data_IF_147862833829
#
_entry.id   IF_147862833829
#
_cell.length_a   1.000
_cell.length_b   1.000
_cell.length_c   1.000
_cell.angle_alpha   90.00
_cell.angle_beta   90.00
_cell.angle_gamma   90.00
#
_symmetry.space_group_name_H-M   'P 1'
#
loop_
_entity.id
_entity.type
_entity.pdbx_description
1 polymer ?
#
# COMPACT_ATOMS: atom_id res chain seq x y z
N UNK A 1 -0.73 33.61 -5.21
CA UNK A 1 0.42 33.40 -3.99
C UNK A 1 -0.43 33.26 -3.26
N UNK A 2 -1.79 33.64 -2.48
CA UNK A 2 -1.72 32.66 -1.53
C UNK A 2 -2.28 31.45 -1.25
N UNK A 3 -3.23 31.07 -2.38
CA UNK A 3 -3.31 29.91 -2.94
C UNK A 3 -3.07 28.95 -3.85
N UNK A 4 -1.73 29.53 -4.45
CA UNK A 4 -0.80 28.37 -4.93
C UNK A 4 0.27 28.08 -4.26
N UNK A 5 0.45 28.61 -2.70
CA UNK A 5 0.95 28.31 -1.42
C UNK A 5 0.67 27.63 -0.70
N UNK A 6 -0.49 27.32 -0.66
CA UNK A 6 -1.32 26.87 0.16
C UNK A 6 -1.56 24.93 -1.22
N UNK A 7 -1.71 25.22 -2.07
CA UNK A 7 -1.58 24.39 -3.27
C UNK A 7 -0.40 23.47 -2.95
N UNK A 8 1.03 23.78 -3.14
CA UNK A 8 1.67 23.35 -3.24
C UNK A 8 2.92 22.55 -2.20
N UNK A 9 2.13 23.16 -0.79
CA UNK A 9 1.87 22.55 0.75
C UNK A 9 1.65 21.41 1.02
N UNK A 10 0.04 21.53 0.26
CA UNK A 10 -0.84 20.53 0.11
C UNK A 10 -0.02 19.37 -0.98
N UNK A 11 0.44 18.98 -1.96
CA UNK A 11 1.10 18.27 -2.69
C UNK A 11 2.20 17.60 -1.99
N UNK A 12 3.20 18.71 -1.40
CA UNK A 12 4.14 18.10 -0.65
C UNK A 12 3.89 17.37 0.37
N UNK A 13 2.81 17.58 1.46
CA UNK A 13 2.56 16.25 2.00
C UNK A 13 1.58 15.40 1.69
N UNK A 14 1.19 15.37 0.61
CA UNK A 14 0.63 14.14 0.08
C UNK A 14 1.49 13.05 -0.52
N UNK A 15 2.58 13.86 -0.76
CA UNK A 15 3.88 13.29 -1.70
C UNK A 15 4.74 12.24 -0.39
N UNK A 16 4.76 13.23 0.72
CA UNK A 16 5.43 12.82 1.70
C UNK A 16 4.69 11.66 2.36
N UNK A 17 3.49 12.05 2.64
CA UNK A 17 2.74 11.37 3.29
C UNK A 17 2.12 9.77 2.33
N UNK A 18 2.29 9.37 0.96
CA UNK A 18 2.39 8.43 0.27
C UNK A 18 3.84 7.64 0.65
N UNK A 19 4.94 8.85 0.35
CA UNK A 19 6.26 7.93 0.78
C UNK A 19 6.54 6.94 1.50
N UNK A 20 6.18 8.06 3.30
CA UNK A 20 6.21 7.45 4.54
C UNK A 20 5.09 6.37 4.93
N UNK A 21 4.03 6.30 4.50
CA UNK A 21 3.06 5.59 4.89
C UNK A 21 1.66 4.90 4.24
N UNK A 22 2.73 5.28 3.14
CA UNK A 22 1.50 4.83 1.53
C UNK A 22 0.44 5.19 1.62
N UNK A 23 -0.03 6.39 2.15
CA UNK A 23 -1.46 6.64 1.95
C UNK A 23 -1.53 7.52 0.49
N UNK A 24 -2.64 7.20 -0.13
CA UNK A 24 -2.84 7.86 -1.35
C UNK A 24 -4.34 9.12 -1.28
N UNK A 25 -4.11 10.44 -1.12
CA UNK A 25 -5.32 11.20 -1.36
C UNK A 25 -5.12 12.32 -2.60
N UNK A 26 -6.20 12.74 -2.91
CA UNK A 26 -6.50 13.24 -3.93
C UNK A 26 -5.83 12.81 -5.22
N UNK A 27 -5.79 11.61 -5.27
CA UNK A 27 -5.25 10.75 -6.50
C UNK A 27 -6.13 11.38 -7.72
N UNK A 28 -6.01 11.52 -9.03
CA UNK A 28 -6.49 11.48 -10.49
C UNK A 28 -6.81 10.27 -10.69
N UNK A 29 -5.96 9.46 -10.57
CA UNK A 29 -5.17 7.77 -11.56
C UNK A 29 -5.21 6.67 -10.61
N UNK A 30 -5.44 6.62 -9.23
CA UNK A 30 -5.36 5.88 -8.29
C UNK A 30 -5.94 5.80 -7.36
N UNK A 31 -6.90 4.71 -6.48
CA UNK A 31 -7.51 4.36 -5.96
C UNK A 31 -7.20 5.09 -4.77
N UNK A 32 -7.97 6.09 -3.68
CA UNK A 32 -7.99 6.66 -2.29
C UNK A 32 -7.66 5.84 -1.85
N UNK A 33 -6.68 5.80 -0.43
CA UNK A 33 -6.53 5.09 0.51
C UNK A 33 -5.85 5.77 1.45
N UNK A 34 -6.33 5.52 2.41
CA UNK A 34 -5.55 6.19 4.09
C UNK A 34 -6.04 5.70 5.21
N UNK A 35 -5.09 4.56 5.51
CA UNK A 35 -5.11 3.87 6.48
C UNK A 35 -3.96 4.50 7.76
N UNK A 36 -4.40 4.51 8.91
CA UNK A 36 -3.67 5.08 10.07
C UNK A 36 -2.78 3.82 10.32
N UNK A 37 -1.33 4.36 10.89
CA UNK A 37 -0.01 3.11 11.10
C UNK A 37 -0.49 2.62 12.25
N UNK A 38 -0.65 1.64 11.71
CA UNK A 38 -0.52 0.27 13.26
C UNK A 38 0.63 -0.48 12.94
N UNK A 39 0.79 -1.24 13.94
CA UNK A 39 2.09 -2.37 13.94
C UNK A 39 3.25 -1.48 13.72
N UNK A 40 4.40 -2.41 12.97
CA UNK A 40 5.92 -1.99 13.00
C UNK A 40 6.34 -2.07 12.01
N UNK A 41 5.76 -2.27 10.53
CA UNK A 41 6.27 -2.08 9.41
C UNK A 41 5.32 -2.08 8.09
N UNK A 42 4.71 -1.39 7.58
CA UNK A 42 3.23 -1.72 6.46
C UNK A 42 4.44 -2.13 5.24
N UNK A 43 3.73 -2.93 4.28
CA UNK A 43 3.51 -3.07 2.84
C UNK A 43 2.44 -2.44 2.39
N UNK A 44 3.11 -1.88 1.39
CA UNK A 44 2.46 -0.97 0.24
C UNK A 44 2.24 -1.83 -1.14
N UNK A 45 1.16 -2.32 -1.79
CA UNK A 45 1.17 -3.06 -2.87
C UNK A 45 0.29 -2.87 -3.87
N UNK A 46 0.35 -2.16 -5.00
CA UNK A 46 -0.18 -2.14 -5.84
C UNK A 46 -0.16 -3.33 -6.95
N UNK A 47 -1.20 -3.49 -7.58
CA UNK A 47 -1.80 -5.05 -8.45
C UNK A 47 -3.09 -4.55 -9.23
N UNK A 48 -3.24 -5.27 -10.49
CA UNK A 48 -4.20 -5.72 -11.08
C UNK A 48 -5.78 -5.52 -9.96
N UNK A 49 -6.33 -5.00 -10.28
CA UNK A 49 -8.01 -5.37 -9.98
C UNK A 49 -9.08 -6.70 -10.54
N UNK A 50 -8.08 -7.88 -10.37
CA UNK A 50 -8.68 -9.41 -10.50
C UNK A 50 -8.87 -9.81 -9.49
N UNK A 51 -9.93 -10.61 -9.65
CA UNK A 51 -10.32 -11.43 -8.67
C UNK A 51 -9.17 -12.83 -7.66
N UNK A 52 -9.08 -12.54 -6.74
CA UNK A 52 -8.37 -13.67 -5.60
C UNK A 52 -7.01 -12.77 -5.42
N UNK A 53 -6.84 -11.62 -5.82
CA UNK A 53 -5.49 -10.81 -5.51
C UNK A 53 -4.82 -10.78 -3.45
N UNK A 54 -6.14 -10.18 -3.01
CA UNK A 54 -5.90 -10.04 -1.45
C UNK A 54 -5.72 -11.27 -0.91
N UNK A 55 -6.57 -12.42 -1.34
CA UNK A 55 -6.52 -13.70 -1.25
C UNK A 55 -4.87 -14.46 -1.06
N UNK A 56 -4.62 -14.11 -2.22
CA UNK A 56 -3.08 -14.70 -2.52
C UNK A 56 -1.62 -14.29 -1.91
N UNK A 57 -2.14 -12.40 -1.80
CA UNK A 57 -1.33 -11.25 -0.82
C UNK A 57 -1.03 -11.40 0.36
N UNK A 58 -2.43 -12.03 1.15
CA UNK A 58 -2.49 -12.65 2.74
C UNK A 58 -1.85 -13.74 3.03
N UNK A 59 -1.87 -14.95 1.97
CA UNK A 59 -1.61 -16.17 2.01
C UNK A 59 0.13 -15.85 2.38
N UNK A 60 0.68 -15.20 1.33
CA UNK A 60 2.34 -14.82 1.56
C UNK A 60 2.69 -14.36 2.80
N UNK A 61 1.94 -13.60 3.25
CA UNK A 61 2.10 -12.93 4.68
C UNK A 61 1.72 -13.89 5.87
N UNK A 62 0.61 -14.71 5.61
CA UNK A 62 0.36 -15.92 6.79
C UNK A 62 1.67 -16.89 6.61
N UNK A 63 2.20 -17.46 5.72
CA UNK A 63 3.16 -18.16 5.46
C UNK A 63 4.41 -18.19 5.91
N UNK A 64 4.61 -16.53 5.46
CA UNK A 64 6.11 -16.07 6.32
C UNK A 64 5.82 -16.03 8.16
N UNK A 65 4.76 -15.99 8.56
CA UNK A 65 4.36 -16.46 9.87
C UNK A 65 4.21 -14.85 10.31
N UNK A 66 4.05 -13.77 9.68
CA UNK A 66 3.69 -12.89 9.67
C UNK A 66 2.21 -12.00 10.66
N UNK A 67 2.12 -11.59 11.55
CA UNK A 67 0.98 -10.93 12.17
C UNK A 67 0.16 -9.98 11.57
N UNK A 68 -0.86 -9.86 10.81
CA UNK A 68 -1.31 -8.86 10.17
C UNK A 68 -2.27 -8.13 11.07
N UNK A 69 -1.95 -6.71 11.43
CA UNK A 69 -2.66 -5.56 12.42
C UNK A 69 -3.73 -5.07 11.81
N UNK A 70 -3.60 -4.70 10.79
CA UNK A 70 -4.90 -3.78 9.76
C UNK A 70 -4.17 -4.03 8.41
N UNK A 71 -5.44 -4.30 7.52
CA UNK A 71 -5.22 -4.19 6.43
C UNK A 71 -6.54 -3.22 5.46
N UNK A 72 -5.66 -2.49 4.58
CA UNK A 72 -7.02 -1.98 3.41
C UNK A 72 -6.87 -2.07 2.18
N UNK A 73 -7.39 -2.55 1.51
CA UNK A 73 -7.89 -2.44 0.29
C UNK A 73 -8.63 -1.80 -0.58
N UNK A 74 -8.40 -1.15 -1.70
CA UNK A 74 -9.27 -0.13 -2.10
C UNK A 74 -8.53 -0.47 -3.73
N UNK A 75 -9.50 0.15 -4.91
CA UNK A 75 -9.71 -0.14 -6.04
C UNK A 75 -10.08 0.49 -7.49
N UNK A 76 -9.77 0.99 -7.83
CA UNK A 76 -10.14 2.57 -9.74
C UNK A 76 -9.70 1.84 -10.73
N UNK A 77 -10.77 1.38 -11.10
CA UNK A 77 -11.08 0.49 -12.42
C UNK A 77 -9.79 -0.51 -12.40
N UNK A 78 -8.77 -0.50 -13.61
CA UNK A 78 -8.28 -1.48 -13.57
C UNK A 78 -7.16 -1.66 -12.31
N UNK A 79 -6.76 -0.61 -11.48
CA UNK A 79 -5.54 -0.81 -10.48
C UNK A 79 -6.46 -0.89 -9.09
N UNK A 80 -5.48 -1.42 -8.29
CA UNK A 80 -6.32 -1.86 -6.86
C UNK A 80 -4.59 -1.73 -5.95
N UNK A 81 -5.08 -0.95 -4.72
CA UNK A 81 -3.58 -0.62 -4.13
C UNK A 81 -4.41 -1.30 -2.32
N UNK A 82 -3.53 -2.14 -1.58
CA UNK A 82 -3.60 -2.78 -0.59
C UNK A 82 -2.34 -2.27 0.38
N UNK A 83 -3.05 -1.62 1.41
CA UNK A 83 -2.02 -1.26 2.56
C UNK A 83 -2.36 -2.72 3.52
N UNK A 84 -0.90 -3.45 4.28
CA UNK A 84 -0.71 -3.93 5.21
C UNK A 84 -0.32 -3.96 6.37
N UNK A 85 -0.40 -3.67 7.38
CA UNK A 85 0.63 -3.43 8.51
C UNK A 85 0.52 -4.72 9.27
N UNK A 86 1.74 -4.83 9.65
CA UNK A 86 2.49 -6.53 10.60
C UNK A 86 3.14 -5.89 11.83
N UNK A 87 3.14 -7.07 13.10
CA UNK A 87 3.67 -6.88 13.93
C UNK A 87 4.88 -7.45 13.97
N UNK A 88 5.45 -7.91 12.70
CA UNK A 88 6.87 -8.03 12.50
C UNK A 88 7.69 -7.42 11.45
N UNK A 89 8.96 -7.39 11.40
CA UNK A 89 9.85 -7.09 10.02
C UNK A 89 9.38 -7.61 8.96
N UNK A 90 9.35 -6.61 7.45
CA UNK A 90 9.53 -7.24 6.36
C UNK A 90 10.57 -8.43 6.21
N UNK A 91 10.45 -9.76 6.07
CA UNK A 91 11.77 -9.98 5.10
C UNK A 91 11.89 -9.58 3.31
N UNK A 92 12.76 -9.85 3.11
CA UNK A 92 12.75 -9.73 1.99
C UNK A 92 12.35 -10.72 1.23
N UNK A 93 12.89 -11.95 1.47
CA UNK A 93 11.53 -13.31 0.90
C UNK A 93 10.48 -13.12 0.87
N UNK A 94 9.72 -12.09 2.05
CA UNK A 94 8.25 -11.95 1.83
C UNK A 94 7.82 -11.18 0.49
N UNK A 95 8.73 -9.70 0.73
CA UNK A 95 8.74 -9.04 -0.54
C UNK A 95 9.09 -9.35 -2.22
N UNK A 96 9.85 -10.37 -2.49
CA UNK A 96 10.38 -11.29 -3.23
C UNK A 96 8.93 -12.45 -4.13
N UNK A 97 8.48 -12.83 -3.21
CA UNK A 97 7.13 -13.87 -3.37
C UNK A 97 6.28 -13.37 -3.62
N UNK A 98 5.85 -11.70 -2.83
CA UNK A 98 4.32 -10.97 -3.50
C UNK A 98 5.16 -10.67 -5.33
N UNK A 99 6.60 -10.30 -5.20
CA UNK A 99 6.26 -9.64 -6.63
C UNK A 99 6.38 -10.87 -7.44
N UNK A 100 6.32 -11.89 -7.41
CA UNK A 100 6.15 -13.60 -8.37
C UNK A 100 4.54 -13.19 -8.43
N UNK A 101 4.04 -12.80 -7.97
CA UNK A 101 2.50 -12.75 -8.30
C UNK A 101 2.05 -12.24 -9.48
N UNK A 102 0.98 -13.18 -10.12
CA UNK A 102 0.42 -12.61 -11.14
C UNK A 102 -0.30 -11.46 -10.93
N UNK A 103 0.11 -10.13 -11.63
CA UNK A 103 -1.29 -8.55 -11.31
C UNK A 103 -0.50 -7.76 -10.59
N UNK A 104 0.82 -8.26 -9.79
CA UNK A 104 1.22 -7.16 -8.61
C UNK A 104 2.40 -6.46 -9.70
N UNK A 105 2.17 -5.18 -9.80
CA UNK A 105 2.55 -4.18 -10.25
C UNK A 105 3.90 -3.45 -9.36
N UNK A 106 3.61 -3.32 -8.23
CA UNK A 106 4.41 -2.78 -7.15
C UNK A 106 4.55 -3.22 -5.67
N UNK A 107 5.73 -3.40 -4.96
CA UNK A 107 5.64 -4.10 -3.47
C UNK A 107 6.35 -3.05 -2.98
N UNK A 108 6.22 -2.14 -1.67
CA UNK A 108 6.86 -1.60 -0.96
C UNK A 108 6.80 -1.88 0.28
N UNK A 109 7.95 -2.15 1.41
CA UNK A 109 8.11 -1.83 2.84
C UNK A 109 8.61 -0.46 2.99
N UNK A 110 7.48 -0.45 4.10
CA UNK A 110 7.46 1.33 4.71
C UNK A 110 7.28 0.68 6.29
#
# INVERSE_FOLDING_TARGET
AEAEDNCAIMVANQIKDYLENGNILNSVNFPEARMPRAGKERLAITHQNIPNMVGQISTVVADAGANIVDMLNKSRDEVAYTLIDLESEISDTVIDNLKQIEGILTVRGL
#
